data_IF_260693199160
#
_entry.id   IF_260693199160
#
_cell.length_a   1.000
_cell.length_b   1.000
_cell.length_c   1.000
_cell.angle_alpha   90.00
_cell.angle_beta   90.00
_cell.angle_gamma   90.00
#
_symmetry.space_group_name_H-M   'P 1'
#
loop_
_entity.id
_entity.type
_entity.pdbx_description
1 polymer ?
#
# COMPACT_ATOMS: atom_id res chain seq x y z
N UNK A 1 13.46 16.81 16.04
CA UNK A 1 11.98 17.03 15.43
C UNK A 1 12.50 17.44 13.89
N UNK A 2 12.29 16.53 12.50
CA UNK A 2 12.59 17.33 11.06
C UNK A 2 11.23 17.64 10.87
N UNK A 3 11.05 19.09 10.40
CA UNK A 3 9.83 19.13 9.99
C UNK A 3 9.45 18.77 8.07
N UNK A 4 8.69 18.22 8.19
CA UNK A 4 8.62 17.39 6.63
C UNK A 4 8.03 18.78 5.88
N UNK A 5 8.01 19.70 5.57
CA UNK A 5 7.02 20.36 4.72
C UNK A 5 7.40 20.12 3.25
N UNK A 6 6.63 19.01 2.91
CA UNK A 6 6.10 18.86 1.24
C UNK A 6 4.99 20.55 0.77
N UNK A 7 5.72 20.12 -0.71
CA UNK A 7 4.49 21.41 -0.73
C UNK A 7 3.56 20.87 -1.18
N UNK A 8 2.33 21.56 -1.31
CA UNK A 8 0.61 21.32 -1.09
C UNK A 8 0.73 20.87 -2.51
N UNK A 9 1.22 21.43 -3.47
CA UNK A 9 1.22 20.69 -4.89
C UNK A 9 1.69 19.23 -4.97
N UNK A 10 2.52 18.80 -4.64
CA UNK A 10 3.04 17.27 -4.48
C UNK A 10 2.07 16.27 -3.77
N UNK A 11 1.57 16.54 -2.78
CA UNK A 11 0.41 16.10 -1.91
C UNK A 11 -0.73 16.63 -2.79
N UNK A 12 -0.97 17.17 -3.48
CA UNK A 12 -2.03 16.80 -3.97
C UNK A 12 -1.85 16.07 -5.46
N UNK A 13 -0.74 16.18 -6.19
CA UNK A 13 -0.21 15.04 -7.28
C UNK A 13 -0.27 14.14 -6.71
N UNK A 14 0.63 13.20 -5.47
CA UNK A 14 0.15 12.27 -4.84
C UNK A 14 -0.66 11.60 -4.39
N UNK A 15 -1.93 12.47 -3.88
CA UNK A 15 -3.77 12.36 -3.72
C UNK A 15 -4.24 12.06 -4.90
N UNK A 16 -4.06 12.67 -5.77
CA UNK A 16 -4.78 12.38 -6.73
C UNK A 16 -4.40 11.11 -8.24
N UNK A 17 -3.78 10.85 -7.68
CA UNK A 17 -3.00 8.99 -8.07
C UNK A 17 -3.16 8.32 -7.12
N UNK A 18 -2.91 8.61 -6.35
CA UNK A 18 -3.48 7.77 -5.21
C UNK A 18 -5.23 7.27 -5.18
N UNK A 19 -5.90 8.48 -5.49
CA UNK A 19 -7.67 8.38 -5.56
C UNK A 19 -7.87 7.29 -6.63
N UNK A 20 -6.92 7.75 -7.70
CA UNK A 20 -7.45 6.68 -9.31
C UNK A 20 -6.75 5.81 -9.04
N UNK A 21 -5.84 5.54 -7.97
CA UNK A 21 -5.51 4.09 -7.84
C UNK A 21 -6.76 3.37 -7.23
N UNK A 22 -6.77 3.78 -5.81
CA UNK A 22 -7.90 3.37 -4.54
C UNK A 22 -9.16 2.80 -5.60
N UNK A 23 -9.25 4.02 -6.64
CA UNK A 23 -11.05 3.55 -7.59
C UNK A 23 -10.85 2.43 -8.14
N UNK A 24 -9.72 2.78 -8.94
CA UNK A 24 -9.45 1.44 -10.01
C UNK A 24 -9.13 0.04 -8.94
N UNK A 25 -8.89 0.01 -7.86
CA UNK A 25 -8.15 -1.15 -7.05
C UNK A 25 -9.99 -1.90 -6.39
N UNK A 26 -10.72 -0.75 -6.33
CA UNK A 26 -11.78 -0.95 -5.35
C UNK A 26 -13.21 -1.65 -6.35
N UNK A 27 -13.25 -0.93 -7.63
CA UNK A 27 -13.65 -1.09 -8.82
C UNK A 27 -12.93 -2.84 -9.28
N UNK A 28 -12.02 -3.48 -8.98
CA UNK A 28 -11.35 -4.86 -9.06
C UNK A 28 -12.04 -5.81 -8.04
N UNK A 29 -12.36 -5.03 -6.52
CA UNK A 29 -12.28 -5.55 -5.34
C UNK A 29 -13.47 -5.76 -5.11
N UNK A 30 -14.71 -4.88 -5.34
CA UNK A 30 -15.98 -4.75 -4.66
C UNK A 30 -16.72 -5.83 -5.23
N UNK A 31 -16.40 -6.44 -6.74
CA UNK A 31 -17.35 -7.56 -7.33
C UNK A 31 -17.12 -8.33 -7.13
N UNK A 32 -15.71 -8.96 -6.25
CA UNK A 32 -15.26 -10.20 -6.41
C UNK A 32 -15.26 -10.79 -5.07
N UNK A 33 -15.29 -9.83 -3.78
CA UNK A 33 -15.34 -9.63 -2.25
C UNK A 33 -16.48 -9.02 -1.65
N UNK A 34 -17.59 -9.73 -0.49
CA UNK A 34 -18.20 -8.33 0.52
C UNK A 34 -17.11 -7.81 1.04
N UNK A 35 -17.44 -6.43 0.81
CA UNK A 35 -16.55 -5.59 1.48
C UNK A 35 -17.19 -4.62 2.23
N UNK A 36 -17.30 -4.76 3.89
CA UNK A 36 -18.14 -3.75 4.40
C UNK A 36 -17.77 -2.56 5.33
N UNK A 37 -16.57 -3.57 5.90
CA UNK A 37 -15.74 -2.62 6.51
C UNK A 37 -14.13 -2.78 6.26
N UNK A 38 -13.44 -1.69 6.38
CA UNK A 38 -12.19 -1.81 5.76
C UNK A 38 -11.13 -0.79 6.71
N UNK A 39 -9.73 -1.65 6.98
CA UNK A 39 -8.53 -0.99 7.79
C UNK A 39 -7.71 -0.55 6.79
N UNK A 40 -7.27 0.58 6.49
CA UNK A 40 -6.60 1.16 5.97
C UNK A 40 -5.26 1.74 7.18
N UNK A 41 -4.10 0.90 7.23
CA UNK A 41 -2.95 1.11 7.95
C UNK A 41 -1.74 1.81 6.85
N UNK A 42 -1.40 2.67 7.57
CA UNK A 42 -0.67 3.99 7.15
C UNK A 42 -1.29 5.12 5.66
N UNK A 43 -2.64 5.24 6.34
CA UNK A 43 -3.51 5.93 5.15
C UNK A 43 -2.89 7.27 4.72
N UNK A 44 -1.33 7.90 5.19
CA UNK A 44 -1.75 9.45 5.35
C UNK A 44 -2.82 10.03 6.18
N UNK A 45 -3.50 11.08 4.78
CA UNK A 45 -4.28 12.05 4.59
C UNK A 45 -5.63 11.12 4.38
N UNK A 46 -5.79 9.66 4.21
CA UNK A 46 -6.82 9.32 4.22
C UNK A 46 -7.42 9.19 2.55
N UNK A 47 -6.35 9.33 1.85
CA UNK A 47 -6.83 9.45 0.13
C UNK A 47 -7.43 8.26 -0.26
N UNK A 48 -6.87 6.66 0.21
CA UNK A 48 -7.48 5.56 -0.19
C UNK A 48 -8.91 5.34 0.21
N UNK A 49 -8.53 5.40 1.92
CA UNK A 49 -10.21 5.19 2.90
C UNK A 49 -10.68 6.38 2.28
N UNK A 50 -10.62 7.46 1.84
CA UNK A 50 -11.79 8.71 1.15
C UNK A 50 -13.09 7.39 -0.44
N UNK A 51 -11.84 6.98 -1.18
CA UNK A 51 -11.88 6.47 -2.17
C UNK A 51 -12.94 5.15 -2.07
N UNK A 52 -12.80 4.77 -0.59
CA UNK A 52 -13.20 3.14 -0.40
C UNK A 52 -14.92 3.97 0.58
N UNK A 53 -14.92 4.78 1.05
CA UNK A 53 -15.94 5.43 1.40
C UNK A 53 -17.09 6.18 0.28
N UNK A 54 -16.58 6.75 -0.90
CA UNK A 54 -17.15 6.77 -1.99
C UNK A 54 -17.97 5.79 -2.55
N UNK A 55 -16.95 4.61 -2.90
CA UNK A 55 -17.31 3.09 -3.18
C UNK A 55 -18.90 2.62 -2.38
N UNK A 56 -19.29 3.12 -1.37
CA UNK A 56 -20.15 2.32 -0.07
C UNK A 56 -19.61 1.80 0.40
N UNK A 57 -18.52 1.84 1.17
CA UNK A 57 -17.60 0.90 2.17
C UNK A 57 -18.24 2.03 3.57
N UNK A 58 -19.46 1.54 4.77
CA UNK A 58 -19.61 2.22 5.43
C UNK A 58 -18.67 2.55 6.60
N UNK A 59 -18.08 1.11 6.83
CA UNK A 59 -17.27 0.64 8.04
C UNK A 59 -15.96 1.18 7.84
N UNK A 60 -15.65 2.11 7.54
CA UNK A 60 -13.43 2.97 6.97
C UNK A 60 -12.91 3.33 8.53
N UNK A 61 -11.65 2.67 8.91
CA UNK A 61 -10.92 2.62 9.61
C UNK A 61 -9.54 3.25 9.01
N UNK A 62 -9.08 4.24 8.94
CA UNK A 62 -7.54 5.10 8.74
C UNK A 62 -6.53 4.95 9.70
N UNK A 63 -5.36 4.54 9.79
CA UNK A 63 -4.81 4.50 10.76
C UNK A 63 -3.00 4.72 10.60
N UNK A 64 -2.88 6.01 11.02
CA UNK A 64 -1.23 6.38 10.37
C UNK A 64 -0.71 7.08 12.01
N UNK A 65 0.45 7.45 11.91
CA UNK A 65 0.76 8.24 12.77
C UNK A 65 0.72 10.00 13.43
N UNK A 66 0.75 10.11 14.10
CA UNK A 66 0.53 11.38 14.75
C UNK A 66 0.70 12.71 14.11
N UNK A 67 1.83 12.38 13.17
CA UNK A 67 2.39 13.61 12.56
C UNK A 67 1.15 13.57 11.45
N UNK A 68 0.15 13.10 11.04
CA UNK A 68 -0.62 13.15 10.22
C UNK A 68 -1.40 14.48 10.80
N UNK A 69 -1.53 15.90 10.03
CA UNK A 69 -2.34 16.53 9.85
C UNK A 69 -3.98 16.36 10.10
N UNK A 70 -4.72 16.94 11.30
CA UNK A 70 -6.39 16.49 11.24
C UNK A 70 -7.01 17.32 10.10
N UNK A 71 -6.66 18.37 10.40
CA UNK A 71 -7.15 19.68 9.24
C UNK A 71 -7.04 19.21 7.63
N UNK A 72 -6.03 18.49 7.80
CA UNK A 72 -6.08 17.71 5.94
C UNK A 72 -6.40 16.37 5.58
N UNK A 73 -7.19 15.64 6.58
CA UNK A 73 -8.10 14.52 6.50
C UNK A 73 -8.89 14.87 5.06
N UNK A 74 -8.67 14.06 4.39
CA UNK A 74 -9.54 13.36 2.93
C UNK A 74 -11.20 12.58 3.42
N UNK A 75 -11.29 12.18 4.80
CA UNK A 75 -12.03 11.56 5.44
C UNK A 75 -12.64 12.02 6.99
N UNK A 76 -13.96 12.07 7.27
CA UNK A 76 -14.22 12.38 8.45
C UNK A 76 -12.97 12.08 9.60
N UNK A 77 -12.93 13.17 10.77
CA UNK A 77 -12.17 12.76 11.56
C UNK A 77 -12.15 11.83 12.27
N UNK A 78 -13.37 11.18 12.53
CA UNK A 78 -13.94 10.01 13.12
C UNK A 78 -13.63 8.81 13.05
N UNK A 79 -13.41 8.70 11.60
CA UNK A 79 -12.23 7.75 10.90
C UNK A 79 -10.87 7.47 10.72
N UNK A 80 -10.45 8.51 11.41
CA UNK A 80 -8.84 8.53 11.69
C UNK A 80 -8.39 8.23 13.10
N UNK A 81 -7.70 6.75 13.04
CA UNK A 81 -6.85 7.10 14.14
C UNK A 81 -4.89 6.84 14.53
N UNK A 82 -4.90 8.41 15.18
CA UNK A 82 -3.34 8.22 15.24
C UNK A 82 -2.90 7.09 16.29
N UNK A 83 -1.94 5.82 15.14
CA UNK A 83 -0.98 4.85 16.18
C UNK A 83 0.55 5.03 15.28
N UNK A 84 1.42 4.64 16.45
CA UNK A 84 2.95 4.72 15.57
C UNK A 84 3.08 2.91 14.96
N UNK A 85 3.00 2.94 13.81
CA UNK A 85 2.90 1.19 13.03
C UNK A 85 4.05 0.57 13.58
N UNK A 86 5.03 1.26 14.18
CA UNK A 86 6.00 0.15 15.03
C UNK A 86 5.74 -0.03 15.99
N UNK A 87 4.66 -0.19 16.50
CA UNK A 87 4.07 -1.11 17.66
C UNK A 87 3.15 -1.46 17.71
N UNK A 88 2.73 -2.30 18.78
CA UNK A 88 1.70 -3.43 18.53
C UNK A 88 -0.11 -2.66 18.35
N UNK A 89 -0.92 -3.20 17.37
CA UNK A 89 -1.67 -2.42 17.35
C UNK A 89 -2.96 -3.41 17.69
N UNK A 90 -3.71 -2.89 18.71
CA UNK A 90 -4.94 -3.88 18.99
C UNK A 90 -6.28 -3.07 18.84
N UNK A 91 -7.47 -3.37 17.84
CA UNK A 91 -8.22 -2.70 17.33
C UNK A 91 -9.44 -3.51 18.13
N UNK A 92 -9.39 -4.55 18.94
CA UNK A 92 -10.22 -5.32 19.70
C UNK A 92 -11.30 -6.22 18.41
N UNK A 93 -11.32 -6.04 17.08
CA UNK A 93 -12.17 -6.58 15.96
C UNK A 93 -11.44 -6.69 14.99
N UNK A 94 -12.26 -7.93 13.80
CA UNK A 94 -11.53 -7.84 12.82
C UNK A 94 -11.97 -7.02 11.56
N UNK A 95 -12.09 -6.85 10.46
CA UNK A 95 -12.31 -5.85 9.58
C UNK A 95 -12.31 -6.74 8.03
N UNK A 96 -13.37 -6.63 7.25
CA UNK A 96 -13.75 -7.24 5.72
C UNK A 96 -12.43 -7.34 4.75
N UNK A 97 -11.36 -6.21 4.93
CA UNK A 97 -10.60 -5.96 4.07
C UNK A 97 -9.42 -5.31 5.07
N UNK A 98 -8.45 -5.74 5.16
CA UNK A 98 -7.06 -4.47 5.68
C UNK A 98 -6.44 -4.18 4.54
N UNK A 99 -5.81 -3.13 4.90
CA UNK A 99 -5.07 -2.69 3.19
C UNK A 99 -4.08 -2.12 4.22
N UNK A 100 -2.85 -1.92 3.32
CA UNK A 100 -1.58 -1.33 3.84
C UNK A 100 -0.79 -0.73 2.03
N UNK A 101 -0.60 0.16 1.95
CA UNK A 101 -0.05 0.23 0.33
C UNK A 101 1.21 0.98 -0.02
N UNK A 102 2.53 0.84 0.11
CA UNK A 102 3.69 0.89 0.00
C UNK A 102 3.89 1.97 1.83
N UNK A 103 4.12 1.53 2.52
CA UNK A 103 4.03 1.76 3.89
C UNK A 103 5.05 0.44 4.46
N UNK A 104 5.41 0.00 4.55
CA UNK A 104 6.05 -1.25 4.95
C UNK A 104 7.59 -1.17 4.63
N UNK A 105 8.46 -0.63 3.34
CA UNK A 105 9.61 0.18 3.96
C UNK A 105 9.80 1.25 4.42
N UNK A 106 8.78 1.89 4.84
CA UNK A 106 8.97 2.75 5.83
C UNK A 106 9.29 2.30 7.19
N UNK A 107 9.13 1.07 7.46
CA UNK A 107 9.55 0.92 8.90
C UNK A 107 10.58 0.11 8.86
N UNK A 108 11.44 0.01 9.98
CA UNK A 108 12.52 -0.52 10.14
C UNK A 108 12.47 -1.62 10.26
N UNK A 109 13.36 -2.65 9.22
CA UNK A 109 13.31 -4.30 8.83
C UNK A 109 13.03 -5.15 10.44
N UNK A 110 13.37 -4.65 11.37
CA UNK A 110 13.39 -5.10 12.72
C UNK A 110 11.96 -5.27 13.36
N UNK A 111 11.12 -4.27 12.59
CA UNK A 111 9.57 -4.24 13.34
C UNK A 111 8.72 -4.83 11.58
N UNK A 112 9.42 -5.32 11.12
CA UNK A 112 8.53 -6.08 9.62
C UNK A 112 7.71 -7.26 9.93
N UNK A 113 7.99 -7.91 11.35
CA UNK A 113 7.32 -9.03 11.83
C UNK A 113 5.98 -8.28 12.56
N UNK A 114 6.08 -7.57 13.11
CA UNK A 114 5.45 -6.95 14.35
C UNK A 114 4.04 -6.10 13.01
N UNK A 115 4.89 -5.67 12.12
CA UNK A 115 3.90 -4.81 11.43
C UNK A 115 2.88 -5.89 10.52
N UNK A 116 3.41 -6.84 10.16
CA UNK A 116 2.47 -8.05 9.54
C UNK A 116 1.68 -8.72 10.49
N UNK A 117 2.24 -8.85 11.63
CA UNK A 117 1.33 -9.42 13.29
C UNK A 117 -0.02 -8.59 13.11
N UNK A 118 0.23 -6.97 13.55
CA UNK A 118 -0.41 -6.10 13.42
C UNK A 118 -1.87 -6.04 12.15
N UNK A 119 -1.45 -6.40 11.11
CA UNK A 119 -2.12 -6.64 9.91
C UNK A 119 -2.96 -7.65 9.98
N UNK A 120 -2.82 -8.87 10.06
CA UNK A 120 -3.14 -10.05 10.65
C UNK A 120 -3.91 -10.43 11.85
N UNK A 121 -3.84 -9.51 12.59
CA UNK A 121 -4.70 -9.12 13.92
C UNK A 121 -6.09 -8.84 13.43
N UNK A 122 -6.05 -7.44 12.43
CA UNK A 122 -6.97 -7.07 12.30
C UNK A 122 -8.00 -7.59 10.98
N UNK A 123 -7.17 -8.88 10.10
CA UNK A 123 -7.83 -9.17 8.96
C UNK A 123 -7.95 -10.70 8.52
N UNK A 124 -8.52 -11.06 7.89
CA UNK A 124 -8.22 -12.53 7.41
C UNK A 124 -7.79 -12.24 5.76
N UNK A 125 -7.64 -11.33 5.31
CA UNK A 125 -7.69 -10.96 3.87
C UNK A 125 -6.87 -9.36 3.91
N UNK A 126 -5.86 -9.55 3.14
CA UNK A 126 -5.13 -8.29 3.93
C UNK A 126 -4.53 -7.98 1.66
N UNK A 127 -4.77 -6.85 1.22
CA UNK A 127 -4.13 -5.55 0.39
C UNK A 127 -3.26 -5.53 0.88
N UNK A 128 -2.20 -5.72 0.05
CA UNK A 128 -0.43 -5.32 0.68
C UNK A 128 0.26 -5.18 -0.38
N UNK A 129 0.78 -3.58 -0.56
CA UNK A 129 1.94 -3.54 -1.71
C UNK A 129 3.09 -2.98 -0.29
N UNK A 130 3.96 -2.68 -0.75
CA UNK A 130 5.64 -2.29 -0.52
C UNK A 130 6.60 -2.52 -1.64
N UNK A 131 7.29 -0.97 -0.70
CA UNK A 131 8.39 -0.79 -2.73
C UNK A 131 9.54 -1.88 -2.14
N UNK A 132 9.72 -1.95 -3.77
CA UNK A 132 10.81 -3.13 -3.93
C UNK A 132 12.10 -2.58 -4.62
N UNK A 133 13.19 -3.06 -3.88
CA UNK A 133 14.31 -2.68 -4.67
C UNK A 133 14.63 -2.64 -5.40
N UNK A 134 14.95 -0.71 -5.75
CA UNK A 134 15.35 0.24 -6.52
C UNK A 134 14.08 0.73 -6.80
N UNK A 135 13.16 0.73 -6.40
CA UNK A 135 12.27 1.61 -6.14
C UNK A 135 12.47 3.28 -6.42
N UNK A 136 13.04 3.27 -4.84
CA UNK A 136 13.30 4.94 -4.56
C UNK A 136 12.10 5.85 -4.11
N UNK A 137 12.13 6.08 -3.27
CA UNK A 137 11.66 6.83 -2.60
C UNK A 137 11.96 7.66 -1.46
N UNK A 138 11.08 8.65 -0.64
CA UNK A 138 11.68 9.32 0.07
C UNK A 138 11.37 8.45 1.59
N UNK A 139 12.64 8.39 2.70
CA UNK A 139 12.81 7.38 3.76
C UNK A 139 12.20 6.10 3.82
N UNK A 140 12.79 5.50 2.32
CA UNK A 140 12.47 4.32 2.18
C UNK A 140 14.01 3.55 3.19
N UNK A 141 13.36 2.65 4.04
CA UNK A 141 14.37 2.55 4.83
C UNK A 141 14.37 0.40 4.81
N UNK A 142 13.56 0.01 4.15
CA UNK A 142 13.21 -1.66 4.09
C UNK A 142 12.69 -1.87 2.78
N UNK A 143 13.42 -1.01 1.56
CA UNK A 143 13.05 -2.13 0.19
C UNK A 143 12.94 -3.02 0.24
N UNK A 144 12.48 -4.02 -0.12
CA UNK A 144 12.31 -5.63 -0.14
C UNK A 144 12.02 -6.18 -1.44
N UNK A 145 12.06 -7.70 -1.83
CA UNK A 145 11.28 -8.19 -2.69
C UNK A 145 10.39 -8.54 -2.45
N UNK A 146 9.64 -8.96 -3.06
CA UNK A 146 8.30 -9.10 -2.94
C UNK A 146 7.87 -10.59 -2.14
N UNK A 147 9.02 -11.26 -2.50
CA UNK A 147 9.26 -12.86 -1.61
C UNK A 147 9.43 -12.72 -0.05
N UNK A 148 10.72 -11.69 0.24
CA UNK A 148 10.41 -11.35 1.54
C UNK A 148 9.39 -11.05 2.45
N UNK A 149 8.21 -10.62 1.97
CA UNK A 149 6.64 -9.91 2.62
C UNK A 149 5.91 -11.22 2.76
N UNK A 150 6.10 -12.26 1.41
CA UNK A 150 5.02 -13.55 0.99
C UNK A 150 5.67 -14.34 2.26
N UNK A 151 6.60 -14.54 2.57
CA UNK A 151 7.28 -15.39 3.62
C UNK A 151 7.14 -14.98 4.91
N UNK A 152 6.95 -13.66 5.43
CA UNK A 152 5.93 -13.06 6.82
C UNK A 152 4.74 -13.52 6.82
N UNK A 153 4.50 -13.59 5.62
CA UNK A 153 3.10 -14.08 5.30
C UNK A 153 2.31 -15.53 5.64
N UNK A 154 3.48 -16.33 4.66
CA UNK A 154 3.27 -17.24 4.92
C UNK A 154 3.56 -18.25 5.93
N UNK A 155 4.05 -17.78 7.23
CA UNK A 155 4.81 -18.53 8.31
C UNK A 155 3.22 -17.78 9.22
N UNK A 156 2.32 -17.40 8.65
CA UNK A 156 1.05 -16.56 9.21
C UNK A 156 0.16 -17.82 8.63
N UNK A 157 0.09 -18.57 8.02
CA UNK A 157 -0.82 -19.71 7.33
C UNK A 157 -1.85 -18.39 6.16
N UNK A 158 -1.19 -17.57 5.72
CA UNK A 158 -1.66 -16.54 4.70
C UNK A 158 -0.86 -17.15 3.26
N UNK A 159 -1.56 -17.30 2.32
CA UNK A 159 -1.56 -17.53 1.00
C UNK A 159 -1.65 -16.31 -0.07
N UNK A 160 -0.85 -16.25 -0.55
CA UNK A 160 -0.90 -14.90 -1.74
C UNK A 160 -1.36 -15.55 -2.68
N UNK A 161 -2.50 -14.16 -3.27
CA UNK A 161 -3.28 -14.26 -4.90
C UNK A 161 -2.55 -13.38 -5.83
N UNK A 162 -2.17 -12.86 -6.95
CA UNK A 162 -1.91 -12.32 -8.00
C UNK A 162 -3.25 -11.81 -8.69
N UNK A 163 -3.87 -11.01 -8.13
CA UNK A 163 -5.65 -10.50 -8.78
C UNK A 163 -5.29 -9.15 -8.99
N UNK A 164 -4.68 -8.69 -8.42
CA UNK A 164 -4.91 -6.96 -8.39
C UNK A 164 -4.01 -6.08 -9.92
N UNK A 165 -2.63 -7.06 -10.00
CA UNK A 165 -1.55 -6.48 -10.55
C UNK A 165 -1.93 -6.84 -11.96
N UNK A 166 -2.11 -8.09 -12.49
CA UNK A 166 -2.85 -8.46 -14.06
C UNK A 166 -4.42 -7.19 -13.89
N UNK A 167 -4.89 -7.33 -13.14
CA UNK A 167 -6.09 -6.52 -13.04
C UNK A 167 -6.04 -4.95 -13.56
N UNK A 168 -4.91 -4.52 -13.32
CA UNK A 168 -4.70 -3.39 -13.53
C UNK A 168 -4.27 -2.43 -14.96
N UNK A 169 -3.65 -3.71 -15.40
CA UNK A 169 -3.48 -3.49 -16.49
C UNK A 169 -4.10 -2.49 -17.60
N UNK A 170 -3.40 -1.62 -18.61
CA UNK A 170 -4.14 -0.84 -18.94
C UNK A 170 -5.22 -0.05 -18.34
N UNK A 171 -4.83 0.21 -16.91
CA UNK A 171 -5.98 0.88 -16.15
C UNK A 171 -5.05 2.41 -16.05
N UNK A 172 -5.55 3.40 -16.78
CA UNK A 172 -5.15 4.78 -16.77
C UNK A 172 -5.06 5.26 -15.53
N UNK A 173 -3.72 6.05 -15.18
CA UNK A 173 -3.99 7.05 -14.51
C UNK A 173 -3.36 6.28 -12.53
N UNK A 174 -3.27 4.97 -12.66
CA UNK A 174 -2.89 4.17 -11.50
C UNK A 174 -1.46 3.99 -11.63
N UNK A 175 -1.10 4.41 -10.60
CA UNK A 175 0.56 4.42 -10.28
C UNK A 175 1.11 3.25 -10.35
N UNK A 176 2.53 3.41 -10.76
CA UNK A 176 2.72 2.01 -11.29
C UNK A 176 3.51 1.57 -9.92
N UNK A 177 3.57 1.75 -8.79
CA UNK A 177 4.02 0.94 -7.22
C UNK A 177 2.90 0.28 -6.80
N UNK A 178 1.48 1.31 -6.85
CA UNK A 178 0.28 0.35 -6.66
C UNK A 178 0.05 -0.73 -8.04
N UNK A 179 0.33 -0.52 -9.09
CA UNK A 179 0.05 -1.44 -9.72
C UNK A 179 1.00 -2.46 -10.30
N UNK A 180 1.89 -2.06 -9.75
CA UNK A 180 3.23 -3.47 -9.98
C UNK A 180 3.55 -4.13 -8.44
N UNK A 181 3.35 -3.54 -7.13
CA UNK A 181 3.42 -4.31 -6.16
C UNK A 181 2.77 -5.11 -5.35
N UNK A 182 1.24 -4.72 -5.76
CA UNK A 182 0.28 -5.23 -4.70
C UNK A 182 -0.80 -6.51 -5.11
N UNK A 183 -0.50 -7.23 -4.03
CA UNK A 183 -0.81 -8.64 -4.06
C UNK A 183 -2.00 -8.60 -3.13
N UNK A 184 -3.29 -9.67 -2.81
CA UNK A 184 -3.92 -10.13 -1.92
C UNK A 184 -3.21 -11.16 -0.59
N UNK A 185 -3.15 -11.45 0.72
CA UNK A 185 -3.27 -12.38 1.46
C UNK A 185 -4.43 -12.76 1.99
N UNK A 186 -4.67 -13.51 1.89
CA UNK A 186 -5.69 -14.47 2.54
C UNK A 186 -5.42 -16.14 3.49
N UNK A 187 -5.96 -15.79 4.61
CA UNK A 187 -5.90 -17.35 5.31
C UNK A 187 -6.82 -18.22 5.20
N UNK A 188 -7.10 -19.30 5.90
CA UNK A 188 -8.33 -20.14 5.48
C UNK A 188 -9.55 -19.58 5.34
N UNK A 189 -9.25 -18.71 6.32
CA UNK A 189 -10.94 -18.12 6.87
C UNK A 189 -11.21 -17.26 5.63
N UNK A 190 -10.51 -16.33 5.43
CA UNK A 190 -10.67 -15.15 4.49
C UNK A 190 -10.70 -15.81 2.68
N UNK A 191 -10.15 -17.17 2.52
CA UNK A 191 -10.43 -17.54 0.97
C UNK A 191 -12.07 -17.97 1.42
N UNK A 192 -12.60 -18.24 2.25
CA UNK A 192 -13.88 -18.54 2.09
C UNK A 192 -14.98 -17.32 1.81
N UNK A 193 -13.86 -15.92 1.67
CA UNK A 193 -14.66 -14.55 1.06
C UNK A 193 -14.38 -14.38 0.08
N UNK A 194 -13.72 -15.25 -0.29
CA UNK A 194 -12.71 -14.78 -2.41
C UNK A 194 -14.01 -15.74 -3.23
N UNK A 195 -13.45 -14.59 -4.33
CA UNK A 195 -14.22 -15.35 -5.47
C UNK A 195 -13.34 -16.21 -5.89
N UNK A 196 -14.18 -17.42 -6.62
CA UNK A 196 -13.25 -17.49 -7.42
C UNK A 196 -12.19 -17.34 -8.49
N UNK A 197 -12.43 -15.70 -9.12
CA UNK A 197 -11.88 -15.18 -10.08
C UNK A 197 -10.28 -14.58 -9.16
N UNK A 198 -10.14 -14.60 -7.79
CA UNK A 198 -9.46 -14.31 -6.73
C UNK A 198 -8.69 -15.36 -6.62
N UNK A 199 -9.18 -17.09 -6.21
CA UNK A 199 -9.25 -18.20 -5.95
C UNK A 199 -8.08 -18.69 -6.86
N UNK A 200 -8.55 -18.42 -8.05
CA UNK A 200 -7.77 -19.02 -9.44
C UNK A 200 -6.59 -18.12 -9.76
N UNK A 201 -5.93 -16.80 -8.89
CA UNK A 201 -5.33 -15.98 -9.14
C UNK A 201 -3.97 -16.87 -8.16
N UNK A 202 -4.42 -17.87 -7.11
CA UNK A 202 -2.99 -18.25 -6.30
C UNK A 202 -1.74 -18.55 -6.76
N UNK A 203 -0.94 -18.22 -6.15
CA UNK A 203 0.85 -18.24 -6.45
C UNK A 203 1.07 -19.51 -5.44
N UNK A 204 1.47 -20.76 -6.06
CA UNK A 204 1.66 -21.48 -5.60
C UNK A 204 2.86 -21.45 -4.49
N UNK A 205 2.87 -22.31 -3.62
CA UNK A 205 4.33 -22.46 -2.82
C UNK A 205 5.65 -22.92 -3.15
N UNK A 206 6.52 -22.52 -3.35
CA UNK A 206 7.61 -22.39 -4.36
C UNK A 206 7.90 -21.78 -5.60
N UNK A 207 6.49 -21.15 -5.98
CA UNK A 207 6.61 -20.71 -7.29
C UNK A 207 6.69 -18.78 -6.65
N UNK A 208 8.02 -18.71 -7.18
CA UNK A 208 8.69 -17.20 -6.83
C UNK A 208 7.62 -16.17 -7.36
N UNK A 209 7.56 -14.97 -6.31
CA UNK A 209 6.86 -14.25 -6.75
C UNK A 209 8.07 -12.98 -7.44
N UNK A 210 7.90 -12.87 -8.73
CA UNK A 210 8.24 -11.55 -9.56
C UNK A 210 7.94 -10.21 -9.09
N UNK A 211 9.47 -9.56 -9.11
CA UNK A 211 9.23 -7.75 -9.29
C UNK A 211 8.12 -7.76 -10.64
N UNK A 212 7.24 -7.25 -10.58
CA UNK A 212 6.27 -6.51 -11.47
C UNK A 212 6.89 -5.26 -12.32
N UNK A 213 6.43 -5.44 -13.49
CA UNK A 213 6.86 -3.97 -14.00
C UNK A 213 6.71 -4.10 -15.75
N UNK A 214 6.41 -2.63 -16.59
CA UNK A 214 6.31 -2.35 -17.96
C UNK A 214 7.78 -1.52 -18.07
N UNK A 215 8.31 -1.70 -19.51
CA UNK A 215 10.07 -1.11 -19.78
C UNK A 215 9.73 0.29 -19.28
N UNK A 216 9.15 1.14 -19.07
CA UNK A 216 9.38 2.81 -18.24
C UNK A 216 9.70 2.15 -16.95
N UNK A 217 9.52 1.16 -16.21
CA UNK A 217 8.68 0.85 -14.54
C UNK A 217 10.25 0.21 -14.41
N UNK A 218 10.61 -0.91 -15.25
CA UNK A 218 12.40 -1.48 -15.45
C UNK A 218 12.99 -0.85 -15.53
N UNK A 219 13.41 0.06 -16.67
CA UNK A 219 14.18 1.43 -17.12
C UNK A 219 14.71 2.15 -16.08
N UNK A 220 13.47 2.71 -15.34
CA UNK A 220 13.56 3.63 -14.52
C UNK A 220 14.30 2.74 -12.95
N UNK A 221 14.07 1.62 -12.78
CA UNK A 221 14.66 0.91 -11.14
C UNK A 221 16.09 0.27 -12.00
N UNK A 222 16.26 0.58 -13.11
CA UNK A 222 17.78 0.48 -13.65
C UNK A 222 18.59 1.64 -13.67
N UNK A 223 17.92 2.79 -13.74
CA UNK A 223 18.74 3.90 -13.36
C UNK A 223 18.81 4.25 -11.79
N UNK A 224 17.97 4.05 -10.97
CA UNK A 224 18.14 4.12 -9.43
C UNK A 224 18.82 3.26 -9.22
N UNK A 225 19.01 2.33 -9.88
CA UNK A 225 20.10 1.01 -8.81
C UNK A 225 21.52 1.58 -8.89
N UNK A 226 21.68 2.18 -10.41
CA UNK A 226 22.92 3.29 -10.66
C UNK A 226 22.81 4.58 -9.75
N UNK A 227 22.39 5.15 -9.29
CA UNK A 227 22.40 6.23 -7.77
C UNK A 227 23.13 5.80 -6.87
N UNK A 228 24.24 6.05 -6.43
CA UNK A 228 25.00 5.98 -5.18
C UNK A 228 23.52 6.14 -4.01
N UNK A 229 23.45 5.04 -3.25
CA UNK A 229 22.63 5.31 -1.88
C UNK A 229 22.18 7.12 -1.03
N UNK A 230 23.81 7.58 -0.84
CA UNK A 230 23.20 8.75 -0.58
C UNK A 230 23.09 9.61 -1.32
N UNK A 231 22.57 9.65 -2.48
CA UNK A 231 22.19 10.83 -3.68
C UNK A 231 20.59 10.56 -3.72
N UNK A 232 19.67 9.01 -3.61
CA UNK A 232 18.78 8.58 -3.70
C UNK A 232 17.41 9.70 -2.86
N UNK A 233 17.84 10.24 -1.74
CA UNK A 233 16.88 11.04 -1.20
C UNK A 233 16.98 12.34 -1.66
N UNK A 234 18.25 13.17 -1.70
CA UNK A 234 18.36 14.53 -2.18
C UNK A 234 17.59 14.96 -3.49
N UNK A 235 18.02 13.53 -4.45
CA UNK A 235 17.21 13.67 -6.02
C UNK A 235 15.89 13.23 -5.66
N UNK A 236 15.20 12.82 -4.90
CA UNK A 236 13.94 12.43 -4.80
C UNK A 236 13.16 13.94 -4.29
N UNK A 237 13.84 14.49 -3.24
CA UNK A 237 13.61 15.71 -2.97
C UNK A 237 13.55 17.31 -4.09
N UNK A 238 14.55 16.52 -4.98
CA UNK A 238 14.55 17.79 -6.39
C UNK A 238 13.31 17.43 -7.46
N UNK A 239 12.84 16.07 -7.06
CA UNK A 239 12.27 15.84 -8.92
C UNK A 239 11.17 16.41 -8.21
N UNK A 240 10.47 16.10 -6.66
CA UNK A 240 9.16 16.42 -6.04
C UNK A 240 9.01 18.04 -6.27
N UNK A 241 10.22 18.94 -6.03
CA UNK A 241 10.28 20.55 -6.48
C UNK A 241 10.09 20.66 -8.04
N UNK A 242 10.75 20.09 -8.32
CA UNK A 242 10.22 20.37 -10.06
C UNK A 242 9.30 19.89 -10.96
N UNK A 243 8.50 18.93 -10.18
CA UNK A 243 6.96 18.33 -10.41
C UNK A 243 6.01 19.41 -9.70
N UNK A 244 6.36 20.36 -8.67
CA UNK A 244 6.02 20.90 -8.05
C UNK A 244 5.59 22.50 -9.24
N UNK A 245 6.94 22.73 -9.30
CA UNK A 245 7.12 24.17 -10.18
C UNK A 245 6.11 23.58 -11.59
N UNK A 246 6.09 22.94 -12.03
CA UNK A 246 6.00 22.66 -13.84
C UNK A 246 4.33 22.65 -13.78
N UNK A 247 3.87 22.52 -12.70
CA UNK A 247 2.31 22.36 -12.66
C UNK A 247 1.64 23.74 -12.11
N UNK A 248 2.42 25.05 -12.26
CA UNK A 248 1.58 26.36 -11.92
C UNK A 248 1.55 27.17 -13.41
#
# INVERSE_FOLDING_TARGET
>A
MIEHQYSHDFYDYIDAGSRRSARAVAGLLLPEMKITSLLDVGAGHGAWAAEWLAAGVEDVLAVDGDYVARDQLAIPASNFMAHDLATPLDLGRKFDLVQTLEVAEHLPHAKADLFVDNLIAHGDVILFSAAVPHQGGEHHVNEQPPEYWRSKFAARDYAVYDFVRPGLVGAEGVMPWYRFNSYIYANQAGQQRLSQAILATRIAEGQPLTIGGDFKWTLRRAAVRMIPTALIKPIAMAKAKIEAVAKR
#
